data_IF_641679077046
#
_entry.id   IF_641679077046
#
_cell.length_a   1.000
_cell.length_b   1.000
_cell.length_c   1.000
_cell.angle_alpha   90.00
_cell.angle_beta   90.00
_cell.angle_gamma   90.00
#
_symmetry.space_group_name_H-M   'P 1'
#
loop_
_entity.id
_entity.type
_entity.pdbx_description
1 polymer ?
#
# COMPACT_ATOMS: atom_id res chain seq x y z
N UNK A 1 -58.16 10.39 14.52
CA UNK A 1 -56.96 10.29 14.39
C UNK A 1 -55.81 11.56 15.71
N UNK A 2 -55.08 10.76 16.48
CA UNK A 2 -54.69 11.29 17.68
C UNK A 2 -53.78 12.01 17.01
N UNK A 3 -53.86 12.97 16.70
CA UNK A 3 -52.08 13.67 16.23
C UNK A 3 -50.82 13.98 16.92
N UNK A 4 -49.80 14.24 16.54
CA UNK A 4 -48.81 14.55 17.41
C UNK A 4 -48.44 15.67 18.44
N UNK A 5 -48.28 15.89 19.46
CA UNK A 5 -48.16 16.64 20.54
C UNK A 5 -47.36 17.61 20.26
N UNK A 6 -47.01 18.78 20.39
CA UNK A 6 -46.00 19.66 20.42
C UNK A 6 -45.16 19.26 21.37
N UNK A 7 -45.48 18.52 22.77
CA UNK A 7 -44.00 18.37 23.07
C UNK A 7 -42.96 16.81 22.78
N UNK A 8 -44.15 16.12 22.44
CA UNK A 8 -42.96 14.84 21.66
C UNK A 8 -42.67 15.36 20.13
N UNK A 9 -42.86 16.24 19.48
CA UNK A 9 -42.06 16.67 18.47
C UNK A 9 -40.86 17.58 18.72
N UNK A 10 -41.05 18.42 20.52
CA UNK A 10 -39.64 18.93 20.59
C UNK A 10 -38.40 18.03 20.77
N UNK A 11 -39.05 16.85 21.25
CA UNK A 11 -38.43 15.70 22.27
C UNK A 11 -37.86 15.06 21.24
N UNK A 12 -38.71 14.69 20.33
CA UNK A 12 -37.99 13.93 18.86
C UNK A 12 -37.22 14.95 18.31
N UNK A 13 -37.58 15.90 18.05
CA UNK A 13 -35.80 17.00 16.61
C UNK A 13 -34.69 17.21 18.27
N UNK A 14 -35.01 16.96 19.88
CA UNK A 14 -33.96 17.34 20.12
C UNK A 14 -33.50 15.81 20.18
N UNK A 15 -33.73 14.69 20.15
CA UNK A 15 -33.01 13.32 20.35
C UNK A 15 -32.22 13.85 19.00
N UNK A 16 -32.95 13.49 17.65
CA UNK A 16 -32.44 14.00 16.21
C UNK A 16 -31.19 14.74 16.03
N UNK A 17 -31.01 15.83 16.37
CA UNK A 17 -29.84 17.09 16.86
C UNK A 17 -28.62 16.21 17.66
N UNK A 18 -29.21 15.90 18.50
CA UNK A 18 -28.06 15.32 19.29
C UNK A 18 -27.25 14.10 19.17
N UNK A 19 -27.80 13.25 18.46
CA UNK A 19 -27.74 12.10 17.16
C UNK A 19 -26.94 12.58 16.07
N UNK A 20 -27.43 13.53 14.97
CA UNK A 20 -26.58 13.97 14.37
C UNK A 20 -25.14 14.78 14.87
N UNK A 21 -25.10 15.57 16.01
CA UNK A 21 -23.57 15.99 16.67
C UNK A 21 -22.59 14.80 16.51
N UNK A 22 -23.34 13.80 17.34
CA UNK A 22 -22.26 12.05 17.70
C UNK A 22 -21.88 11.75 16.46
N UNK A 23 -22.29 12.05 15.01
CA UNK A 23 -22.62 11.15 13.85
C UNK A 23 -21.16 12.13 13.25
N UNK A 24 -21.64 13.22 13.23
CA UNK A 24 -20.63 14.52 12.30
C UNK A 24 -19.11 14.60 13.19
N UNK A 25 -19.40 14.02 14.57
CA UNK A 25 -18.15 14.93 15.08
C UNK A 25 -17.45 13.34 15.08
N UNK A 26 -17.95 12.08 14.14
CA UNK A 26 -16.91 10.72 14.04
C UNK A 26 -16.97 10.48 12.44
N UNK A 27 -17.56 11.31 11.76
CA UNK A 27 -17.21 11.20 10.59
C UNK A 27 -16.09 11.67 10.13
N UNK A 28 -15.15 12.33 10.51
CA UNK A 28 -13.81 12.57 9.70
C UNK A 28 -12.86 11.45 10.19
N UNK A 29 -12.97 10.20 11.47
CA UNK A 29 -12.41 9.50 11.13
C UNK A 29 -12.53 8.54 10.85
N UNK A 30 -14.33 8.01 10.47
CA UNK A 30 -14.18 7.09 9.52
C UNK A 30 -13.84 7.39 8.19
N UNK A 31 -13.81 8.87 7.94
CA UNK A 31 -13.39 8.79 6.01
C UNK A 31 -11.60 8.23 5.82
N UNK A 32 -11.04 8.70 6.89
CA UNK A 32 -9.85 8.61 7.06
C UNK A 32 -8.91 7.10 7.32
N UNK A 33 -9.88 6.16 8.02
CA UNK A 33 -10.22 4.82 7.85
C UNK A 33 -10.19 4.27 6.95
N UNK A 34 -11.28 4.61 5.80
CA UNK A 34 -11.73 4.27 4.61
C UNK A 34 -10.94 4.44 3.65
N UNK A 35 -10.32 6.04 3.54
CA UNK A 35 -9.49 6.49 2.80
C UNK A 35 -7.68 5.29 2.93
N UNK A 36 -7.41 5.08 4.35
CA UNK A 36 -6.05 4.10 4.29
C UNK A 36 -6.37 3.07 4.39
N UNK A 37 -7.75 2.19 4.16
CA UNK A 37 -7.98 0.48 3.70
C UNK A 37 -8.06 0.69 2.64
N UNK A 38 -8.07 1.83 1.43
CA UNK A 38 -8.49 1.64 -0.28
C UNK A 38 -7.08 1.92 -0.36
N UNK A 39 -6.47 3.06 0.16
CA UNK A 39 -4.22 3.08 -0.12
C UNK A 39 -3.53 1.38 -0.07
N UNK A 40 -3.91 0.90 1.30
CA UNK A 40 -3.22 -0.23 1.35
C UNK A 40 -3.96 -1.22 0.59
N UNK A 41 -5.46 -1.45 0.18
CA UNK A 41 -5.54 -2.66 -1.33
C UNK A 41 -4.83 -2.10 -2.41
N UNK A 42 -5.55 -0.91 -2.92
CA UNK A 42 -4.35 -0.63 -3.98
C UNK A 42 -2.58 -1.09 -3.79
N UNK A 43 -2.40 -0.64 -3.08
CA UNK A 43 -0.44 -1.29 -2.90
C UNK A 43 -0.95 -2.56 -2.96
N UNK A 44 -1.72 -3.43 -2.37
CA UNK A 44 -1.54 -4.65 -2.19
C UNK A 44 -1.89 -5.09 -3.59
N UNK A 45 -2.59 -4.49 -4.26
CA UNK A 45 -3.08 -5.11 -5.66
C UNK A 45 -2.11 -4.79 -6.44
N UNK A 46 -1.28 -3.63 -6.22
CA UNK A 46 -0.06 -3.65 -7.52
C UNK A 46 0.96 -4.88 -7.01
N UNK A 47 1.65 -4.93 -6.03
CA UNK A 47 1.86 -6.44 -5.59
C UNK A 47 1.80 -6.95 -6.52
N UNK A 48 0.61 -7.56 -6.28
CA UNK A 48 -0.06 -8.83 -6.88
C UNK A 48 -0.04 -9.21 -8.19
N UNK A 49 -0.20 -7.60 -8.79
CA UNK A 49 -0.20 -6.99 -10.58
C UNK A 49 1.22 -7.39 -10.92
N UNK A 50 2.09 -6.94 -10.03
CA UNK A 50 3.64 -7.17 -10.59
C UNK A 50 4.05 -8.44 -10.39
N UNK A 51 3.48 -9.42 -9.71
CA UNK A 51 3.78 -10.58 -9.26
C UNK A 51 2.86 -11.06 -10.83
N UNK A 52 2.03 -10.79 -10.95
CA UNK A 52 1.11 -11.45 -11.94
C UNK A 52 1.63 -11.73 -13.38
N UNK A 53 2.84 -10.18 -13.92
CA UNK A 53 3.41 -10.32 -14.72
C UNK A 53 4.73 -10.84 -14.93
N UNK A 54 5.25 -10.56 -13.78
CA UNK A 54 6.62 -11.87 -13.56
C UNK A 54 6.25 -13.37 -13.89
N UNK A 55 5.10 -13.76 -13.33
CA UNK A 55 4.72 -14.84 -14.06
C UNK A 55 4.28 -15.18 -15.46
N UNK A 56 3.63 -14.21 -15.68
CA UNK A 56 2.66 -14.24 -17.13
C UNK A 56 3.99 -14.15 -18.12
N UNK A 57 5.35 -13.77 -18.25
CA UNK A 57 6.23 -13.67 -18.74
C UNK A 57 6.20 -12.73 -19.74
N UNK A 58 5.62 -11.06 -19.41
CA UNK A 58 5.28 -10.11 -19.76
C UNK A 58 6.37 -9.30 -20.52
N UNK A 59 6.06 -9.33 -22.01
CA UNK A 59 6.81 -8.48 -22.81
C UNK A 59 7.21 -7.24 -22.00
N UNK A 60 8.63 -6.54 -21.92
CA UNK A 60 8.70 -4.85 -21.45
C UNK A 60 8.17 -4.08 -22.89
N UNK A 61 7.52 -3.28 -23.40
CA UNK A 61 7.32 -2.80 -24.49
C UNK A 61 7.24 -3.59 -25.41
N UNK A 62 5.68 -3.53 -26.34
CA UNK A 62 5.44 -4.57 -27.60
C UNK A 62 6.31 -4.55 -28.30
N UNK A 63 6.74 -5.82 -29.01
CA UNK A 63 7.18 -5.78 -29.63
C UNK A 63 9.15 -6.14 -30.06
N UNK A 64 9.78 -5.45 -28.17
CA UNK A 64 10.93 -5.50 -27.54
C UNK A 64 11.54 -7.12 -27.60
N UNK A 65 11.26 -8.42 -27.20
CA UNK A 65 11.55 -9.17 -27.42
C UNK A 65 12.19 -9.49 -25.81
N UNK A 66 11.89 -8.18 -24.86
CA UNK A 66 12.63 -8.02 -23.53
C UNK A 66 11.32 -9.01 -22.51
N UNK A 67 11.97 -9.83 -21.52
CA UNK A 67 11.26 -10.29 -20.30
C UNK A 67 11.44 -10.25 -19.50
N UNK A 68 11.68 -9.14 -18.25
CA UNK A 68 12.28 -9.01 -17.26
C UNK A 68 11.53 -9.48 -16.17
N UNK A 69 12.04 -9.61 -14.90
CA UNK A 69 11.11 -9.52 -13.21
C UNK A 69 10.39 -8.46 -13.58
N UNK A 70 9.12 -8.22 -12.60
CA UNK A 70 8.84 -7.31 -12.49
C UNK A 70 8.33 -6.57 -11.14
N UNK A 71 8.53 -5.65 -10.52
CA UNK A 71 8.26 -5.17 -9.20
C UNK A 71 7.72 -4.04 -8.80
N UNK A 72 7.93 -3.88 -7.38
CA UNK A 72 7.37 -2.43 -7.08
C UNK A 72 8.35 -1.71 -6.30
N UNK A 73 8.34 -0.46 -6.62
CA UNK A 73 9.58 0.76 -5.53
C UNK A 73 8.61 1.49 -5.04
N UNK A 74 9.80 1.33 -3.63
CA UNK A 74 8.85 2.30 -2.82
C UNK A 74 9.81 3.38 -2.13
N UNK A 75 9.82 4.73 -1.88
CA UNK A 75 10.34 5.61 -1.56
C UNK A 75 10.10 6.47 -0.48
N UNK A 76 11.12 6.89 0.42
CA UNK A 76 10.02 7.82 1.75
C UNK A 76 10.32 9.29 1.45
N UNK A 77 11.34 9.45 0.26
CA UNK A 77 11.09 11.16 -0.25
C UNK A 77 9.99 11.14 -0.58
N UNK A 78 9.35 10.10 -1.72
CA UNK A 78 8.32 10.38 -2.48
C UNK A 78 6.93 9.75 -1.75
N UNK A 79 6.78 10.42 -0.69
CA UNK A 79 5.73 9.42 0.41
C UNK A 79 4.32 8.52 -0.49
N UNK A 80 3.46 9.89 -0.98
CA UNK A 80 2.77 9.71 -1.87
C UNK A 80 2.41 8.76 -3.41
N UNK A 81 3.97 8.65 -3.92
CA UNK A 81 4.13 7.82 -5.03
C UNK A 81 4.75 6.42 -4.73
N UNK A 82 4.69 6.03 -5.68
CA UNK A 82 5.39 4.24 -6.22
C UNK A 82 5.01 3.66 -7.29
N UNK A 83 5.98 3.19 -7.70
CA UNK A 83 5.86 2.35 -8.87
C UNK A 83 6.02 0.95 -9.28
N UNK A 84 5.53 0.34 -10.28
CA UNK A 84 5.82 -0.97 -11.17
C UNK A 84 6.42 -0.79 -11.88
N UNK A 85 7.23 -1.39 -11.70
CA UNK A 85 8.76 -1.60 -12.65
C UNK A 85 8.89 -2.63 -13.20
N UNK A 86 9.70 -2.94 -14.00
CA UNK A 86 10.15 -3.65 -15.16
C UNK A 86 12.14 -3.55 -15.22
N UNK A 87 12.55 -5.06 -14.16
CA UNK A 87 14.20 -5.08 -13.77
C UNK A 87 14.57 -5.61 -15.54
N UNK A 88 14.89 -4.59 -16.17
CA UNK A 88 15.41 -5.04 -17.49
C UNK A 88 16.96 -5.34 -17.57
N UNK A 89 17.68 -4.86 -16.91
CA UNK A 89 19.13 -5.03 -16.99
C UNK A 89 19.32 -6.26 -15.71
N UNK A 90 18.62 -6.85 -15.08
CA UNK A 90 18.55 -8.16 -13.69
C UNK A 90 19.07 -7.47 -12.70
N UNK A 91 19.23 -6.19 -12.18
CA UNK A 91 19.79 -5.96 -10.76
C UNK A 91 18.62 -5.62 -9.71
N UNK A 92 17.45 -6.40 -10.51
CA UNK A 92 16.53 -6.24 -8.79
C UNK A 92 16.25 -5.01 -8.26
N UNK A 93 16.69 -4.21 -9.51
CA UNK A 93 16.59 -2.27 -8.33
C UNK A 93 15.88 -1.31 -9.70
N UNK A 94 14.92 -0.47 -8.82
CA UNK A 94 14.31 0.14 -10.01
C UNK A 94 15.10 1.51 -10.65
N UNK A 95 15.65 1.91 -11.99
CA UNK A 95 16.49 2.24 -12.17
C UNK A 95 15.58 3.79 -13.08
N UNK A 96 14.70 3.73 -12.42
CA UNK A 96 13.77 5.40 -12.84
C UNK A 96 12.95 4.68 -14.07
N UNK A 97 13.00 6.47 -14.86
CA UNK A 97 11.66 6.10 -15.69
C UNK A 97 12.12 5.12 -17.04
N UNK A 98 13.23 4.27 -17.22
CA UNK A 98 13.59 3.59 -18.31
C UNK A 98 12.74 1.99 -17.87
N UNK A 99 12.88 1.88 -16.37
CA UNK A 99 12.14 0.89 -16.14
C UNK A 99 10.49 0.75 -15.82
N UNK A 100 9.86 1.74 -15.76
CA UNK A 100 8.82 2.55 -15.13
C UNK A 100 7.75 1.83 -16.00
N UNK A 101 7.40 0.76 -15.23
CA UNK A 101 5.67 0.47 -15.60
C UNK A 101 4.80 1.26 -15.86
N UNK A 102 4.40 1.44 -14.61
CA UNK A 102 3.27 2.57 -13.98
C UNK A 102 3.57 3.07 -12.92
N UNK A 103 3.40 4.52 -12.84
CA UNK A 103 3.44 5.23 -11.73
C UNK A 103 2.40 5.59 -11.05
N UNK A 104 2.01 4.99 -9.97
CA UNK A 104 0.99 5.33 -9.13
C UNK A 104 1.09 6.37 -7.74
N UNK A 105 0.42 7.24 -8.17
CA UNK A 105 -0.22 8.53 -7.04
C UNK A 105 -1.11 7.64 -5.91
N UNK A 106 -1.06 8.09 -4.62
CA UNK A 106 -1.72 8.07 -3.96
C UNK A 106 -2.70 8.95 -3.31
N UNK A 107 -4.42 8.89 -4.08
CA UNK A 107 -4.89 9.27 -4.35
C UNK A 107 -5.28 10.26 -3.16
N UNK A 108 -5.74 9.47 -1.98
CA UNK A 108 -5.65 9.99 -0.88
C UNK A 108 -4.73 11.14 0.06
N UNK A 109 -5.05 11.43 1.48
CA UNK A 109 -4.15 12.24 2.03
C UNK A 109 -3.32 11.17 2.41
N UNK A 110 -3.15 10.05 2.33
CA UNK A 110 -2.44 9.13 3.67
C UNK A 110 -1.34 8.74 2.42
N UNK A 111 0.35 8.74 4.04
CA UNK A 111 1.16 8.44 3.13
C UNK A 111 2.31 7.62 3.74
N UNK A 112 3.16 7.28 3.24
CA UNK A 112 3.85 6.10 2.91
C UNK A 112 5.35 6.54 3.97
N UNK A 113 5.43 6.16 5.38
CA UNK A 113 6.07 6.56 6.37
C UNK A 113 7.19 5.86 7.04
N UNK A 114 7.14 4.92 6.60
CA UNK A 114 8.12 3.89 6.94
C UNK A 114 8.14 2.52 6.39
N UNK A 115 9.60 2.32 6.19
CA UNK A 115 9.95 0.83 5.41
C UNK A 115 10.83 0.07 5.91
N UNK A 116 10.30 -1.21 6.57
CA UNK A 116 10.60 -2.36 7.44
C UNK A 116 11.08 -3.34 7.07
N UNK A 117 11.79 -4.48 7.38
CA UNK A 117 11.55 -5.63 7.21
C UNK A 117 12.06 -6.37 8.23
N UNK A 118 11.38 -7.76 8.22
CA UNK A 118 11.71 -8.60 9.58
C UNK A 118 11.21 -8.21 10.57
N UNK A 119 9.56 -7.66 10.90
CA UNK A 119 9.08 -7.09 12.17
C UNK A 119 8.64 -8.32 12.38
N UNK A 120 7.85 -9.30 11.58
CA UNK A 120 7.04 -10.20 11.78
C UNK A 120 8.30 -11.59 12.16
N UNK A 121 9.17 -11.64 11.26
CA UNK A 121 10.31 -12.87 11.49
C UNK A 121 11.46 -12.85 12.56
N UNK A 122 11.92 -11.39 12.90
CA UNK A 122 13.05 -11.32 13.68
C UNK A 122 12.70 -10.08 14.16
N UNK A 123 11.86 -9.61 15.41
CA UNK A 123 11.28 -8.86 16.18
C UNK A 123 12.94 -7.69 17.04
N UNK A 124 12.95 -6.52 16.77
CA UNK A 124 12.15 -5.51 15.99
C UNK A 124 11.93 -5.14 14.77
N UNK A 125 13.03 -6.24 14.36
CA UNK A 125 13.24 -5.88 12.65
C UNK A 125 14.01 -4.27 12.23
N UNK A 126 14.03 -4.32 11.24
CA UNK A 126 14.96 -3.11 10.28
C UNK A 126 13.83 -2.41 10.09
N UNK A 127 14.20 -0.75 10.36
CA UNK A 127 13.48 0.22 9.72
C UNK A 127 13.69 1.19 9.03
N UNK A 128 15.12 1.07 8.34
CA UNK A 128 15.76 2.22 8.17
C UNK A 128 16.39 2.30 6.68
N UNK A 129 15.28 2.18 6.48
CA UNK A 129 15.33 1.76 4.84
C UNK A 129 14.63 3.24 4.55
N UNK A 130 15.30 4.01 3.18
CA UNK A 130 14.92 5.16 2.54
C UNK A 130 13.95 4.63 1.29
N UNK A 131 14.08 3.46 0.90
CA UNK A 131 13.56 3.02 -0.28
C UNK A 131 13.42 1.50 -0.38
N UNK A 132 12.37 1.16 -1.36
CA UNK A 132 12.53 -0.51 -1.37
C UNK A 132 11.82 -1.18 -2.77
N UNK A 133 12.43 -1.87 -2.61
CA UNK A 133 12.06 -2.64 -4.21
C UNK A 133 12.20 -4.17 -3.65
N UNK A 134 10.45 -4.22 -4.20
CA UNK A 134 10.34 -6.34 -4.37
C UNK A 134 10.20 -6.47 -5.55
N UNK A 135 10.82 -7.36 -5.98
CA UNK A 135 11.07 -8.12 -7.91
C UNK A 135 10.62 -9.15 -7.44
N UNK A 136 9.58 -9.70 -8.38
CA UNK A 136 9.18 -11.11 -8.62
C UNK A 136 10.03 -11.57 -10.03
N UNK A 137 10.75 -12.71 -9.75
CA UNK A 137 11.22 -13.40 -10.44
C UNK A 137 10.50 -14.80 -11.39
N UNK A 138 10.63 -15.02 -12.08
CA UNK A 138 9.87 -16.91 -12.82
C UNK A 138 11.38 -17.34 -13.13
N UNK A 139 10.79 -18.48 -12.84
CA UNK A 139 9.76 -19.53 -13.02
C UNK A 139 9.12 -19.96 -11.98
N UNK A 140 9.83 -19.51 -10.81
CA UNK A 140 9.42 -20.25 -9.18
C UNK A 140 9.08 -18.17 -8.46
N UNK A 141 7.91 -17.98 -7.87
CA UNK A 141 7.78 -16.77 -7.72
C UNK A 141 8.42 -16.44 -6.55
N UNK A 142 9.78 -16.87 -6.81
CA UNK A 142 10.63 -16.60 -5.37
C UNK A 142 11.04 -15.10 -5.35
N UNK A 143 10.66 -14.15 -4.48
CA UNK A 143 11.04 -12.68 -4.53
C UNK A 143 12.03 -12.11 -3.66
N UNK A 144 12.45 -11.32 -4.48
CA UNK A 144 13.63 -10.72 -4.02
C UNK A 144 13.75 -9.49 -3.21
N UNK A 145 14.06 -8.62 -2.02
CA UNK A 145 14.08 -7.57 -1.84
C UNK A 145 15.06 -6.90 -1.71
N UNK A 146 15.13 -5.58 -1.89
CA UNK A 146 16.41 -4.58 -2.04
C UNK A 146 16.03 -3.03 -1.61
N UNK A 147 16.84 -2.33 -1.19
CA UNK A 147 17.09 -0.91 -0.49
C UNK A 147 18.08 -0.32 -1.26
N UNK A 148 17.97 -0.03 -2.72
CA UNK A 148 18.88 0.36 -3.43
C UNK A 148 19.96 -0.84 -4.06
N UNK A 149 21.12 -0.35 -3.40
CA UNK A 149 22.49 -1.64 -4.25
C UNK A 149 22.13 -2.76 -2.88
N UNK A 150 21.43 -2.51 -1.45
CA UNK A 150 21.80 -3.33 -0.72
C UNK A 150 20.83 -4.86 -0.81
N UNK A 151 21.31 -5.75 -0.78
CA UNK A 151 20.19 -7.27 -0.74
C UNK A 151 19.94 -7.55 0.05
N UNK A 152 18.45 -7.27 0.68
CA UNK A 152 17.78 -7.97 2.02
C UNK A 152 17.51 -9.45 2.16
N UNK A 153 18.01 -10.18 2.85
CA UNK A 153 17.88 -11.27 3.60
C UNK A 153 16.67 -11.68 4.48
N UNK A 154 16.24 -10.72 4.19
CA UNK A 154 15.02 -10.79 5.36
C UNK A 154 13.17 -11.78 4.69
N UNK A 155 13.14 -12.29 5.50
CA UNK A 155 11.63 -13.37 4.89
C UNK A 155 10.42 -12.77 4.57
N UNK A 156 10.04 -11.26 5.24
CA UNK A 156 9.53 -10.81 5.30
C UNK A 156 9.68 -8.63 5.73
N UNK A 157 8.55 -7.88 4.97
CA UNK A 157 9.17 -6.53 4.57
C UNK A 157 7.55 -6.20 4.84
N UNK A 158 8.20 -4.91 5.44
CA UNK A 158 6.30 -4.32 5.84
C UNK A 158 6.29 -2.48 5.05
N UNK A 159 5.09 -2.39 4.27
CA UNK A 159 5.24 -0.77 4.55
C UNK A 159 4.51 -0.18 5.30
N UNK A 160 4.21 0.85 5.95
CA UNK A 160 3.53 1.13 6.57
C UNK A 160 2.83 2.55 6.24
N UNK A 161 1.18 2.95 6.03
CA UNK A 161 0.84 3.76 5.68
C UNK A 161 0.34 4.54 6.80
N UNK A 162 0.72 5.98 7.05
CA UNK A 162 -0.21 6.66 7.81
C UNK A 162 -1.13 7.57 7.01
N UNK A 163 -2.88 7.33 7.76
CA UNK A 163 -3.96 8.89 7.25
C UNK A 163 -3.60 9.69 8.50
N UNK A 164 -4.07 11.13 7.62
CA UNK A 164 -3.86 12.61 8.65
C UNK A 164 -4.59 12.32 9.94
N UNK A 165 -5.37 11.16 10.12
CA UNK A 165 -5.74 11.20 11.80
C UNK A 165 -4.69 10.18 12.41
N UNK A 166 -3.96 10.34 12.40
CA UNK A 166 -2.62 9.46 13.15
C UNK A 166 -3.10 7.83 13.08
N UNK A 167 -3.85 7.26 12.42
CA UNK A 167 -4.50 5.91 12.37
C UNK A 167 -3.24 5.16 11.09
N UNK A 168 -2.39 4.17 11.66
CA UNK A 168 -1.50 3.43 10.96
C UNK A 168 -2.27 1.74 10.35
N UNK A 169 -1.81 1.59 8.96
CA UNK A 169 -2.08 0.37 8.34
C UNK A 169 -0.31 -0.39 7.87
N UNK A 170 -0.54 -1.14 8.08
CA UNK A 170 0.93 -2.30 7.37
C UNK A 170 0.54 -3.22 6.66
N UNK A 171 1.11 -3.14 5.24
CA UNK A 171 1.24 -3.86 4.13
C UNK A 171 2.53 -4.86 4.70
N UNK A 172 2.51 -6.59 4.92
CA UNK A 172 3.19 -7.38 5.20
C UNK A 172 3.44 -8.06 4.07
N UNK A 173 4.70 -7.79 3.06
CA UNK A 173 4.96 -8.69 2.08
C UNK A 173 5.83 -9.89 2.45
N UNK A 174 5.79 -11.02 2.12
CA UNK A 174 6.64 -12.44 2.61
C UNK A 174 7.26 -12.71 1.29
N UNK A 175 8.84 -13.26 1.22
CA UNK A 175 9.54 -13.75 0.44
C UNK A 175 8.69 -15.16 -0.13
N UNK A 176 7.67 -15.59 0.31
CA UNK A 176 6.76 -16.47 -0.58
C UNK A 176 5.81 -16.05 -1.59
N UNK A 177 5.29 -14.77 -1.24
CA UNK A 177 4.71 -14.37 -2.24
C UNK A 177 2.86 -13.87 -1.28
N UNK A 178 3.23 -14.52 -0.06
CA UNK A 178 1.94 -14.12 0.51
C UNK A 178 1.96 -12.49 0.91
N UNK A 179 1.06 -11.97 0.38
CA UNK A 179 0.88 -10.43 0.78
C UNK A 179 -0.51 -9.96 1.50
N UNK A 180 0.03 -9.99 3.17
CA UNK A 180 -0.92 -9.99 4.30
C UNK A 180 -1.46 -8.31 4.40
N UNK A 181 -2.73 -7.79 4.88
CA UNK A 181 -2.98 -6.47 5.29
C UNK A 181 -2.86 -6.25 7.12
N UNK A 182 -2.32 -5.84 7.69
CA UNK A 182 -2.46 -5.37 9.13
C UNK A 182 -3.50 -3.65 9.71
#
# INVERSE_FOLDING_TARGET
MKGFTLIELLVTVSILVLTAIFILANYPKFASRMSLERTSQEVALSLRRAQSFALAVREFGQGSGIFPGYGVHFEIASPADYAVYADINANREYDGASEAVESLHIETSSRIIALCAGEKTQPPGDCGFSELDITYLRPAPTIFFKSGVATLTYSDLEIKIRAPDGTLRTITVWNSGQVGLE
#
